data_IF_494637734595
#
_entry.id   IF_494637734595
#
_cell.length_a   1.000
_cell.length_b   1.000
_cell.length_c   1.000
_cell.angle_alpha   90.00
_cell.angle_beta   90.00
_cell.angle_gamma   90.00
#
_symmetry.space_group_name_H-M   'P 1'
#
loop_
_entity.id
_entity.type
_entity.pdbx_description
1 polymer ?
#
# COMPACT_ATOMS: atom_id res chain seq x y z
N UNK A 1 -13.68 4.95 4.93
CA UNK A 1 -14.07 5.72 6.07
C UNK A 1 -12.84 6.98 6.51
N UNK A 2 -12.38 7.54 6.84
CA UNK A 2 -11.53 8.99 6.66
C UNK A 2 -10.22 7.78 7.60
N UNK A 3 -10.57 7.37 8.72
CA UNK A 3 -10.00 6.90 9.86
C UNK A 3 -9.68 5.22 9.67
N UNK A 4 -10.28 4.85 8.78
CA UNK A 4 -10.84 3.05 9.10
C UNK A 4 -10.84 2.32 7.43
N UNK A 5 -10.30 1.80 7.68
CA UNK A 5 -10.12 0.52 5.79
C UNK A 5 -10.00 -0.36 6.13
N UNK A 6 -10.75 -1.20 5.60
CA UNK A 6 -10.50 -2.70 5.18
C UNK A 6 -10.45 -3.02 3.96
N UNK A 7 -9.18 -4.10 3.68
CA UNK A 7 -8.80 -4.57 2.44
C UNK A 7 -8.85 -6.29 2.53
N UNK A 8 -9.64 -6.98 1.94
CA UNK A 8 -9.76 -8.16 1.66
C UNK A 8 -9.77 -9.28 0.42
N UNK A 9 -8.92 -10.26 0.09
CA UNK A 9 -8.93 -10.54 -0.90
C UNK A 9 -8.16 -12.14 -0.73
N UNK A 10 -8.74 -12.93 -2.00
CA UNK A 10 -8.21 -14.21 -1.50
C UNK A 10 -6.60 -14.17 -2.25
N UNK A 11 -5.97 -15.15 -1.24
CA UNK A 11 -4.98 -15.36 -1.59
C UNK A 11 -4.38 -17.02 -1.85
N UNK A 12 -5.41 -18.12 -1.45
CA UNK A 12 -5.33 -19.85 -1.84
C UNK A 12 -6.29 -20.25 -2.03
N UNK A 13 -6.59 -21.65 -2.96
CA UNK A 13 -7.82 -21.75 -2.57
C UNK A 13 -7.43 -22.98 -1.31
N UNK A 14 -8.65 -23.01 -0.68
CA UNK A 14 -8.74 -23.81 0.93
C UNK A 14 -9.72 -25.49 0.43
N UNK A 15 -10.01 -26.12 1.13
CA UNK A 15 -10.42 -27.15 1.46
C UNK A 15 -12.17 -26.68 1.41
N UNK A 16 -12.40 -27.79 0.78
CA UNK A 16 -14.30 -27.66 0.46
C UNK A 16 -14.59 -26.79 -0.45
N UNK A 17 -14.10 -25.88 -1.42
CA UNK A 17 -14.23 -24.58 -2.03
C UNK A 17 -14.12 -23.64 -1.54
N UNK A 18 -13.82 -23.43 -0.82
CA UNK A 18 -13.36 -21.91 0.16
C UNK A 18 -12.13 -21.55 -0.40
N UNK A 19 -12.01 -20.46 0.02
CA UNK A 19 -10.82 -19.38 -0.45
C UNK A 19 -10.19 -19.23 0.80
N UNK A 20 -8.69 -19.27 0.72
CA UNK A 20 -8.10 -18.42 2.43
C UNK A 20 -8.12 -17.22 1.90
N UNK A 21 -8.33 -16.51 2.78
CA UNK A 21 -8.26 -14.60 2.30
C UNK A 21 -7.79 -14.06 3.49
N UNK A 22 -7.22 -13.22 2.96
CA UNK A 22 -5.44 -12.35 3.78
C UNK A 22 -7.13 -10.98 3.88
N UNK A 23 -7.20 -10.50 4.80
CA UNK A 23 -7.52 -9.39 5.04
C UNK A 23 -6.59 -8.12 6.44
N UNK A 24 -6.93 -7.22 6.25
CA UNK A 24 -6.29 -5.76 6.80
C UNK A 24 -7.33 -4.77 6.92
N UNK A 25 -7.13 -4.39 8.50
CA UNK A 25 -8.00 -3.47 8.98
C UNK A 25 -6.74 -2.41 9.46
N UNK A 26 -7.06 -1.08 8.82
CA UNK A 26 -6.49 0.02 8.96
C UNK A 26 -6.64 0.73 9.53
N UNK A 27 -6.36 1.67 10.51
CA UNK A 27 -6.91 2.43 11.48
C UNK A 27 -5.46 3.74 12.21
N UNK A 28 -5.96 4.53 11.66
CA UNK A 28 -5.42 6.05 12.19
C UNK A 28 -5.45 5.94 13.78
N UNK A 29 -3.93 5.80 14.13
CA UNK A 29 -4.01 6.06 15.73
C UNK A 29 -3.35 7.32 16.13
N UNK A 30 -3.88 7.91 17.11
CA UNK A 30 -3.24 9.11 17.35
C UNK A 30 -2.21 8.91 18.67
N UNK A 31 -0.56 8.33 17.65
CA UNK A 31 0.36 8.49 18.80
C UNK A 31 1.88 9.27 18.13
N UNK A 32 2.11 9.72 18.65
CA UNK A 32 3.19 10.68 19.06
C UNK A 32 4.72 9.91 18.00
N UNK A 33 4.65 8.68 18.11
CA UNK A 33 5.52 7.57 17.55
C UNK A 33 5.23 6.20 17.38
N UNK A 34 5.46 5.61 17.02
CA UNK A 34 5.44 4.12 16.21
C UNK A 34 6.31 3.19 17.29
N UNK A 35 5.56 2.34 18.26
CA UNK A 35 6.22 1.49 18.56
C UNK A 35 7.59 1.17 17.71
N UNK A 36 8.82 0.71 18.05
CA UNK A 36 9.73 0.00 18.06
C UNK A 36 9.14 -1.18 16.61
N UNK A 37 9.70 -1.11 15.86
CA UNK A 37 8.98 -2.11 14.43
C UNK A 37 9.05 -3.06 14.73
N UNK A 38 7.77 -4.07 15.09
CA UNK A 38 8.12 -5.59 15.58
C UNK A 38 6.65 -6.31 13.90
N UNK A 39 7.52 -6.73 13.58
CA UNK A 39 7.25 -7.47 12.41
C UNK A 39 6.36 -8.68 12.49
N UNK A 40 6.12 -9.15 13.76
CA UNK A 40 5.60 -10.54 14.30
C UNK A 40 4.69 -10.52 15.17
N UNK A 41 4.44 -8.92 15.50
CA UNK A 41 3.73 -8.86 16.90
C UNK A 41 2.17 -9.92 16.91
N UNK A 42 2.19 -10.62 17.11
CA UNK A 42 0.94 -11.00 17.52
C UNK A 42 -0.52 -10.37 18.26
N UNK A 43 -1.51 -10.10 18.43
CA UNK A 43 -2.84 -9.12 19.20
C UNK A 43 -3.92 -9.95 19.07
N UNK A 44 -4.54 -9.27 20.07
CA UNK A 44 -5.66 -9.75 20.01
C UNK A 44 -6.53 -8.89 19.75
N UNK A 45 -7.97 -9.12 19.17
CA UNK A 45 -8.77 -8.21 18.08
C UNK A 45 -9.65 -7.41 19.30
N UNK A 46 -9.79 -7.68 20.15
CA UNK A 46 -9.81 -6.45 21.60
C UNK A 46 -9.38 -4.95 21.43
N UNK A 47 -7.89 -5.08 20.70
CA UNK A 47 -7.51 -3.77 20.38
C UNK A 47 -7.92 -2.84 19.22
N UNK A 48 -8.31 -3.40 18.51
CA UNK A 48 -9.02 -2.67 17.10
C UNK A 48 -10.36 -2.83 16.53
N UNK A 49 -11.06 -4.65 17.46
CA UNK A 49 -12.61 -4.58 16.98
C UNK A 49 -13.62 -3.50 17.41
N UNK A 50 -13.50 -2.51 18.17
CA UNK A 50 -14.39 -1.55 18.53
C UNK A 50 -14.80 -0.64 17.49
N UNK A 51 -13.70 -0.04 17.04
CA UNK A 51 -13.43 0.37 16.01
C UNK A 51 -14.07 0.16 14.18
N UNK A 52 -14.20 -1.10 14.52
CA UNK A 52 -14.82 -1.69 13.70
C UNK A 52 -15.93 -2.45 14.32
N UNK A 53 -16.77 -2.07 14.93
CA UNK A 53 -18.01 -3.16 15.59
C UNK A 53 -19.49 -2.80 14.56
N UNK A 54 -19.18 -1.54 13.79
CA UNK A 54 -20.86 -1.57 13.37
C UNK A 54 -20.31 -1.69 11.37
N UNK A 55 -19.18 -2.32 10.96
CA UNK A 55 -18.93 -2.65 9.99
C UNK A 55 -19.58 -3.74 9.35
N UNK A 56 -20.78 -4.00 9.17
CA UNK A 56 -21.44 -5.47 8.95
C UNK A 56 -22.26 -4.52 7.50
N UNK A 57 -22.16 -5.52 6.33
CA UNK A 57 -22.83 -5.14 5.14
C UNK A 57 -23.37 -6.57 4.47
N UNK A 58 -24.32 -6.80 3.88
CA UNK A 58 -25.07 -7.82 2.95
C UNK A 58 -23.76 -8.99 3.00
N UNK A 59 -22.53 -8.46 2.22
CA UNK A 59 -21.75 -9.13 1.95
C UNK A 59 -20.47 -9.30 3.05
N UNK A 60 -20.50 -8.49 3.82
CA UNK A 60 -19.26 -8.79 4.62
C UNK A 60 -19.97 -8.44 6.00
N UNK A 61 -19.43 -9.34 7.38
CA UNK A 61 -19.56 -8.93 8.51
C UNK A 61 -18.15 -9.18 9.06
N UNK A 62 -17.49 -8.22 9.28
CA UNK A 62 -16.22 -7.95 9.71
C UNK A 62 -16.09 -8.03 11.35
N UNK A 63 -16.93 -7.79 12.45
CA UNK A 63 -16.42 -8.70 13.37
C UNK A 63 -16.85 -10.15 13.63
N UNK A 64 -17.62 -10.97 12.83
CA UNK A 64 -17.67 -12.22 12.68
C UNK A 64 -16.44 -12.71 11.79
N UNK A 65 -15.89 -12.14 10.94
CA UNK A 65 -14.54 -12.69 10.05
C UNK A 65 -13.43 -12.81 10.80
N UNK A 66 -13.14 -11.35 12.06
CA UNK A 66 -12.19 -11.15 12.94
C UNK A 66 -12.33 -12.13 13.84
N UNK A 67 -13.65 -12.83 14.16
CA UNK A 67 -13.95 -14.02 15.69
C UNK A 67 -13.30 -15.13 14.85
N UNK A 68 -13.64 -15.11 13.86
CA UNK A 68 -13.28 -16.41 13.27
C UNK A 68 -12.02 -16.98 12.15
N UNK A 69 -10.77 -15.46 12.78
CA UNK A 69 -9.62 -15.57 12.39
C UNK A 69 -8.41 -16.00 13.71
N UNK A 70 -7.90 -17.34 13.42
CA UNK A 70 -6.77 -17.79 14.71
C UNK A 70 -6.37 -17.06 14.81
N UNK A 71 -5.16 -15.91 14.16
CA UNK A 71 -4.20 -15.53 14.25
C UNK A 71 -4.17 -14.21 13.52
N UNK A 72 -4.04 -12.79 14.72
CA UNK A 72 -3.74 -11.74 14.02
C UNK A 72 -2.97 -11.10 14.58
N UNK A 73 -2.67 -10.45 13.32
CA UNK A 73 -0.91 -9.60 13.57
C UNK A 73 -1.07 -8.01 13.48
N UNK A 74 -0.18 -7.58 14.53
CA UNK A 74 -0.51 -5.96 14.03
C UNK A 74 0.74 -5.38 13.59
N UNK A 75 1.10 -4.76 12.59
CA UNK A 75 1.64 -3.89 11.70
C UNK A 75 2.40 -2.58 11.70
N UNK A 76 2.80 -1.89 11.66
CA UNK A 76 2.97 -0.39 11.78
C UNK A 76 3.27 -0.04 9.90
N UNK A 77 2.37 0.65 9.70
CA UNK A 77 2.09 1.21 8.42
C UNK A 77 3.21 2.63 8.53
N UNK A 78 4.56 2.20 7.90
CA UNK A 78 5.37 3.24 8.11
C UNK A 78 6.18 3.30 6.73
N UNK A 79 6.70 4.22 6.41
CA UNK A 79 7.57 4.82 5.03
C UNK A 79 9.04 5.50 5.75
N UNK A 80 10.08 5.36 4.12
CA UNK A 80 11.08 6.51 4.86
C UNK A 80 11.00 7.69 4.04
N UNK A 81 11.75 8.62 4.65
CA UNK A 81 11.68 9.43 3.75
C UNK A 81 12.78 8.82 2.13
N UNK A 82 12.89 9.54 0.91
CA UNK A 82 13.15 9.27 -0.14
C UNK A 82 14.76 9.39 0.11
N UNK A 83 16.08 8.79 -0.18
CA UNK A 83 17.07 9.11 0.06
C UNK A 83 17.52 9.30 -1.35
N UNK A 84 18.84 10.27 -1.11
CA UNK A 84 19.32 11.29 -2.42
C UNK A 84 20.21 10.25 -3.44
N UNK A 85 20.43 9.28 -2.94
CA UNK A 85 21.38 8.02 -3.30
C UNK A 85 20.96 6.45 -3.46
N UNK A 86 21.39 5.45 -4.05
CA UNK A 86 20.46 4.24 -4.27
C UNK A 86 21.81 3.67 -4.54
N UNK A 87 22.92 4.06 -5.14
CA UNK A 87 23.50 3.34 -5.85
C UNK A 87 25.57 3.94 -5.00
N UNK A 88 26.35 2.82 -4.35
CA UNK A 88 27.62 3.02 -4.16
C UNK A 88 28.72 2.08 -4.20
N UNK A 89 29.35 2.58 -5.23
CA UNK A 89 30.11 1.71 -6.46
C UNK A 89 29.73 0.53 -7.02
N UNK A 90 29.81 -0.64 -6.45
CA UNK A 90 29.28 -2.03 -7.19
C UNK A 90 28.43 -2.72 -6.39
N UNK A 91 27.75 -1.70 -5.44
CA UNK A 91 26.02 -1.94 -4.48
C UNK A 91 25.43 -1.10 -5.12
N UNK A 92 23.23 -1.48 -5.01
CA UNK A 92 22.76 -0.62 -5.31
C UNK A 92 21.71 -0.91 -4.56
N UNK A 93 20.57 -0.05 -4.30
CA UNK A 93 19.30 -0.73 -3.72
C UNK A 93 18.20 -1.38 -4.60
N UNK A 94 17.13 -1.93 -4.70
CA UNK A 94 16.25 -1.98 -5.13
C UNK A 94 14.74 -2.41 -4.35
N UNK A 95 13.68 -1.94 -4.71
CA UNK A 95 12.42 -2.71 -3.85
C UNK A 95 12.45 -1.58 -3.30
N UNK A 96 12.26 -2.57 -2.13
CA UNK A 96 11.66 -2.17 -0.59
C UNK A 96 12.94 -1.24 0.27
N UNK A 97 14.04 -2.24 -0.25
CA UNK A 97 15.56 -1.56 0.19
C UNK A 97 15.94 0.12 -0.50
N UNK A 98 15.42 0.09 -1.37
CA UNK A 98 15.07 1.41 -1.90
C UNK A 98 14.33 2.77 -1.49
N UNK A 99 12.87 1.84 -1.55
CA UNK A 99 11.84 2.90 -1.86
C UNK A 99 10.64 2.24 -0.72
N UNK A 100 10.86 1.67 0.41
CA UNK A 100 9.69 1.57 1.70
C UNK A 100 8.46 2.28 1.06
N UNK A 101 7.49 2.16 0.76
CA UNK A 101 6.45 3.05 0.65
C UNK A 101 4.96 2.39 1.26
N UNK A 102 4.12 3.33 1.92
CA UNK A 102 2.99 2.68 2.07
C UNK A 102 2.26 2.02 1.42
N UNK A 103 1.56 1.25 1.41
CA UNK A 103 0.77 -0.01 0.52
C UNK A 103 -0.04 0.59 -0.38
N UNK A 104 -0.50 1.80 0.16
CA UNK A 104 -1.80 2.59 -0.72
C UNK A 104 -1.42 2.51 -2.22
N UNK A 105 -2.31 2.20 -2.91
CA UNK A 105 -2.45 1.77 -4.36
C UNK A 105 -1.55 0.54 -4.73
N UNK A 106 -1.08 -0.50 -3.95
CA UNK A 106 -0.61 -1.35 -4.04
C UNK A 106 0.84 -1.42 -5.15
N UNK A 107 1.44 -0.37 -5.16
CA UNK A 107 2.49 -0.29 -6.28
C UNK A 107 3.54 -1.24 -5.93
N UNK A 108 3.71 -1.15 -4.42
CA UNK A 108 5.72 -1.61 -4.15
C UNK A 108 5.89 -2.61 -4.91
N UNK A 109 5.18 -3.96 -5.12
CA UNK A 109 5.85 -5.15 -5.50
C UNK A 109 6.10 -5.12 -6.75
N UNK A 110 5.32 -4.41 -7.67
CA UNK A 110 4.73 -4.24 -9.33
C UNK A 110 6.18 -2.88 -9.47
N UNK A 111 6.46 -2.38 -8.69
CA UNK A 111 7.67 -1.12 -8.63
C UNK A 111 8.89 -2.11 -8.19
N UNK A 112 9.06 -3.11 -7.55
CA UNK A 112 10.23 -3.83 -7.34
C UNK A 112 10.65 -4.78 -8.83
N UNK A 113 9.53 -5.12 -9.60
CA UNK A 113 9.71 -6.10 -10.69
C UNK A 113 10.22 -5.20 -11.94
N UNK A 114 9.72 -3.53 -11.78
CA UNK A 114 10.30 -3.07 -13.16
C UNK A 114 11.77 -2.57 -12.77
N UNK A 115 12.11 -2.02 -11.47
CA UNK A 115 13.59 -2.29 -10.79
C UNK A 115 14.33 -3.22 -11.12
N UNK A 116 14.14 -4.20 -11.48
CA UNK A 116 14.40 -5.70 -11.44
C UNK A 116 14.81 -5.49 -13.21
N UNK A 117 13.98 -5.49 -13.97
CA UNK A 117 13.90 -4.97 -15.70
C UNK A 117 14.91 -3.86 -16.08
N UNK A 118 14.87 -2.40 -15.27
CA UNK A 118 15.47 -1.31 -15.45
C UNK A 118 16.98 -1.61 -15.11
N UNK A 119 17.12 -2.20 -13.88
CA UNK A 119 18.28 -2.74 -13.44
C UNK A 119 19.13 -3.37 -15.11
N UNK A 120 18.96 -4.72 -14.55
CA UNK A 120 19.03 -5.57 -15.67
C UNK A 120 19.37 -4.79 -17.24
N UNK A 121 18.58 -3.83 -17.70
CA UNK A 121 18.97 -3.21 -18.92
C UNK A 121 19.89 -2.43 -19.15
N UNK A 122 20.10 -1.55 -17.66
CA UNK A 122 21.37 -0.88 -17.87
C UNK A 122 22.62 -1.36 -17.54
N UNK A 123 22.62 -3.09 -16.98
CA UNK A 123 23.75 -3.45 -16.48
C UNK A 123 24.07 -4.35 -18.25
N UNK A 124 23.44 -4.43 -18.99
CA UNK A 124 23.48 -5.04 -20.31
C UNK A 124 23.89 -4.16 -21.40
N UNK A 125 23.85 -2.76 -21.13
CA UNK A 125 24.13 -1.93 -21.46
C UNK A 125 25.34 -1.23 -21.54
N UNK A 126 25.77 -1.46 -20.68
CA UNK A 126 27.21 -0.92 -19.97
C UNK A 126 28.74 -2.00 -20.16
N UNK A 127 29.43 -1.43 -20.25
CA UNK A 127 30.82 -2.17 -19.82
C UNK A 127 31.02 -2.16 -18.78
N UNK A 128 31.21 -1.22 -17.93
CA UNK A 128 31.11 -1.19 -16.26
C UNK A 128 30.24 -0.82 -15.34
N UNK A 129 30.03 -2.33 -14.49
CA UNK A 129 28.91 -2.65 -13.80
C UNK A 129 28.47 -1.37 -12.58
N UNK A 130 30.04 -0.52 -12.73
CA UNK A 130 29.22 0.41 -11.48
C UNK A 130 28.67 1.62 -12.59
N UNK A 131 28.99 2.27 -13.60
CA UNK A 131 28.44 2.92 -14.52
C UNK A 131 27.38 2.21 -14.38
N UNK A 132 26.90 0.87 -14.79
CA UNK A 132 25.16 0.98 -14.90
C UNK A 132 24.30 0.73 -13.23
N UNK A 133 24.90 0.54 -12.54
CA UNK A 133 24.06 1.08 -11.31
C UNK A 133 24.39 2.19 -11.05
N UNK A 134 24.97 3.54 -11.31
CA UNK A 134 24.72 4.32 -11.07
C UNK A 134 23.72 5.24 -12.60
N UNK A 135 23.79 4.48 -13.49
CA UNK A 135 22.59 5.07 -14.81
C UNK A 135 21.42 4.42 -14.27
N UNK A 136 21.17 3.34 -13.44
CA UNK A 136 20.04 2.80 -12.88
C UNK A 136 19.66 3.67 -11.63
N UNK A 137 20.04 3.90 -11.21
CA UNK A 137 19.58 5.10 -10.23
C UNK A 137 19.37 6.26 -10.17
N UNK A 138 20.24 7.34 -11.67
CA UNK A 138 19.92 8.14 -11.92
C UNK A 138 18.87 8.58 -12.64
N UNK A 139 17.71 7.58 -13.35
CA UNK A 139 17.15 7.29 -14.00
C UNK A 139 15.63 6.53 -13.31
N UNK A 140 16.14 5.97 -12.14
CA UNK A 140 14.71 5.66 -11.29
C UNK A 140 14.31 6.37 -10.16
N UNK A 141 15.11 6.44 -9.37
CA UNK A 141 15.49 7.29 -8.25
C UNK A 141 14.46 8.04 -7.99
N UNK A 142 14.39 8.94 -9.05
CA UNK A 142 13.76 10.50 -9.00
C UNK A 142 12.05 9.77 -9.33
N UNK A 143 11.68 8.78 -9.91
CA UNK A 143 10.44 8.52 -10.16
C UNK A 143 9.86 8.00 -9.00
N UNK A 144 10.71 6.99 -8.30
CA UNK A 144 10.27 6.19 -7.53
C UNK A 144 9.75 6.96 -5.81
N UNK A 145 10.98 8.03 -5.77
CA UNK A 145 11.11 9.66 -5.12
C UNK A 145 9.07 9.95 -5.13
N UNK A 146 9.11 10.22 -5.78
CA UNK A 146 7.95 10.81 -6.41
C UNK A 146 6.47 10.16 -6.09
N UNK A 147 6.48 8.97 -6.78
CA UNK A 147 5.77 8.09 -5.93
C UNK A 147 5.78 7.53 -4.83
N UNK A 148 6.84 7.58 -4.13
CA UNK A 148 6.31 7.15 -2.76
C UNK A 148 6.14 8.45 -1.31
N UNK A 149 6.17 9.93 -2.12
CA UNK A 149 5.94 11.12 -1.87
C UNK A 149 4.53 11.28 -1.99
N UNK A 150 4.11 10.92 -3.02
CA UNK A 150 2.68 11.02 -3.19
C UNK A 150 1.33 9.75 -2.89
N UNK A 151 1.79 8.76 -2.34
CA UNK A 151 1.61 7.58 -1.45
C UNK A 151 1.10 7.90 -0.11
N UNK A 152 1.65 9.03 0.28
CA UNK A 152 1.45 9.89 1.76
C UNK A 152 -0.01 10.02 1.69
N UNK A 153 0.13 10.93 0.44
CA UNK A 153 -1.75 11.37 0.33
C UNK A 153 -2.59 10.46 -0.49
N UNK A 154 -2.72 9.48 0.54
CA UNK A 154 -3.54 8.29 -0.17
C UNK A 154 -3.48 7.98 -1.50
N UNK A 155 -2.32 8.34 -2.16
CA UNK A 155 -2.74 7.59 -3.84
C UNK A 155 -3.48 7.71 -3.94
N UNK A 156 -4.09 6.32 -5.66
CA UNK A 156 -5.32 6.07 -5.78
C UNK A 156 -6.50 6.34 -4.91
N UNK A 157 -6.35 6.10 -4.05
CA UNK A 157 -6.98 5.88 -2.93
C UNK A 157 -8.03 7.15 -2.09
N UNK A 158 -7.31 8.36 -3.08
CA UNK A 158 -8.03 9.73 -2.44
C UNK A 158 -9.35 9.76 -3.34
N UNK A 159 -9.74 8.95 -3.87
CA UNK A 159 -10.93 8.90 -4.70
C UNK A 159 -11.95 8.77 -3.95
N UNK A 160 -11.66 7.27 -2.83
CA UNK A 160 -12.67 6.73 -1.46
C UNK A 160 -12.49 8.26 -0.52
N UNK A 161 -11.75 8.84 -0.26
CA UNK A 161 -11.88 9.81 0.64
C UNK A 161 -12.81 10.96 0.39
N UNK A 162 -12.76 11.40 -0.88
CA UNK A 162 -13.70 12.26 -1.72
C UNK A 162 -14.89 11.65 -2.03
N UNK A 163 -15.30 10.74 -1.93
CA UNK A 163 -16.52 10.49 -2.13
C UNK A 163 -16.87 10.36 -0.56
N UNK A 164 -16.25 10.01 0.37
CA UNK A 164 -16.79 10.11 1.55
C UNK A 164 -17.07 11.68 1.94
N UNK A 165 -16.22 12.84 1.76
CA UNK A 165 -16.31 13.82 2.51
C UNK A 165 -17.47 14.47 1.32
N UNK A 166 -17.82 14.19 0.51
CA UNK A 166 -18.93 14.92 -0.64
C UNK A 166 -20.68 14.18 -0.60
N UNK A 167 -20.35 12.63 -0.27
CA UNK A 167 -21.65 12.15 0.16
C UNK A 167 -21.10 11.35 1.36
N UNK A 168 -21.09 11.61 2.69
CA UNK A 168 -21.48 10.96 4.32
C UNK A 168 -22.25 9.77 4.14
N UNK A 169 -23.35 10.56 3.52
CA UNK A 169 -24.81 9.57 4.07
C UNK A 169 -24.30 8.29 2.78
N UNK A 170 -23.23 8.24 2.37
CA UNK A 170 -23.64 7.32 1.09
C UNK A 170 -24.42 7.86 -0.34
N UNK A 171 -24.13 6.90 -1.51
CA UNK A 171 -24.80 6.78 -2.94
C UNK A 171 -24.75 6.17 -3.62
N UNK A 172 -25.60 5.91 -4.67
CA UNK A 172 -26.21 4.81 -5.09
C UNK A 172 -25.23 5.12 -6.33
N UNK A 173 -24.84 5.91 -6.94
CA UNK A 173 -23.76 5.81 -8.31
C UNK A 173 -22.15 6.73 -8.21
N UNK A 174 -21.82 6.15 -7.89
CA UNK A 174 -20.10 7.29 -7.93
C UNK A 174 -19.70 8.24 -8.89
N UNK A 175 -20.70 8.37 -10.14
CA UNK A 175 -20.86 9.54 -10.84
C UNK A 175 -21.30 10.62 -10.48
N UNK A 176 -22.18 10.20 -9.33
CA UNK A 176 -23.28 11.55 -8.88
C UNK A 176 -22.53 12.01 -7.89
N UNK A 177 -21.40 11.64 -7.13
CA UNK A 177 -20.56 12.60 -6.45
C UNK A 177 -19.18 12.34 -7.14
N UNK A 178 -18.48 11.99 -7.90
CA UNK A 178 -17.00 12.18 -8.37
C UNK A 178 -17.38 12.03 -10.05
N UNK A 179 -16.88 13.50 -10.88
CA UNK A 179 -17.22 13.22 -12.38
C UNK A 179 -16.26 12.17 -12.96
N UNK A 180 -16.87 11.79 -13.68
CA UNK A 180 -15.81 10.56 -14.37
C UNK A 180 -14.41 11.68 -15.37
N UNK A 181 -14.50 12.41 -15.50
CA UNK A 181 -13.08 12.76 -15.67
C UNK A 181 -12.35 13.12 -13.92
N UNK A 182 -13.17 13.84 -13.37
CA UNK A 182 -12.15 13.80 -11.99
C UNK A 182 -11.85 12.14 -11.42
N UNK A 183 -12.43 11.30 -11.18
CA UNK A 183 -11.55 10.14 -11.22
C UNK A 183 -10.98 9.45 -12.26
N UNK A 184 -11.14 9.92 -13.63
CA UNK A 184 -9.91 9.18 -14.62
C UNK A 184 -8.53 10.23 -14.21
N UNK A 185 -8.88 11.23 -14.09
CA UNK A 185 -7.52 12.51 -13.67
C UNK A 185 -6.87 11.77 -12.19
N UNK A 186 -7.62 11.32 -10.74
CA UNK A 186 -7.30 11.04 -9.76
C UNK A 186 -6.17 9.73 -10.68
N UNK A 187 -6.65 9.04 -10.89
CA UNK A 187 -6.11 7.34 -11.64
C UNK A 187 -4.85 7.85 -12.10
N UNK A 188 -4.83 8.79 -13.36
CA UNK A 188 -4.04 8.75 -14.18
C UNK A 188 -2.94 9.89 -13.55
N UNK A 189 -2.65 10.30 -12.28
CA UNK A 189 -1.93 11.19 -11.56
C UNK A 189 -1.07 10.49 -10.55
N UNK A 190 -1.30 8.84 -10.54
CA UNK A 190 -1.13 7.64 -10.20
C UNK A 190 -0.38 6.46 -10.88
N UNK A 191 -0.29 6.81 -12.32
CA UNK A 191 0.56 5.69 -12.96
C UNK A 191 1.75 6.51 -13.44
#
# INVERSE_FOLDING_TARGET
HFHQRIVAYPIAPAANGKLLTNWIAQMTVDTQAPPREDWNRQVDKSRFIDAFRDWRFDWLDFPKLADETAEIFEFPLVDRHPVERWSFGRVTLIGDAAHPMQPTGSQAGSQAIVDARLLTAALLAAQDPVAALAAYDRTRRPVMNDITLRNRNFGPEAAMQLAEERAPNGFKHIDDVIPRAELAHISRSFQ
#
